data_IF_519976286331
#
_entry.id   IF_519976286331
#
_cell.length_a   1.000
_cell.length_b   1.000
_cell.length_c   1.000
_cell.angle_alpha   90.00
_cell.angle_beta   90.00
_cell.angle_gamma   90.00
#
_symmetry.space_group_name_H-M   'P 1'
#
loop_
_entity.id
_entity.type
_entity.pdbx_description
1 polymer ?
#
# COMPACT_ATOMS: atom_id res chain seq x y z
N UNK A 1 7.74 -27.43 6.45
CA UNK A 1 6.94 -25.89 6.24
C UNK A 1 7.58 -24.59 6.89
N UNK A 2 9.14 -24.98 7.65
CA UNK A 2 9.67 -23.99 8.09
C UNK A 2 10.56 -23.15 7.23
N UNK A 3 11.26 -24.18 6.85
CA UNK A 3 12.22 -23.87 5.45
C UNK A 3 11.57 -22.88 4.27
N UNK A 4 10.39 -22.94 4.38
CA UNK A 4 9.90 -22.33 3.29
C UNK A 4 9.61 -20.78 3.45
N UNK A 5 9.11 -20.68 4.89
CA UNK A 5 8.49 -19.68 5.45
C UNK A 5 9.83 -18.67 6.37
N UNK A 6 10.85 -19.57 6.34
CA UNK A 6 12.23 -18.57 6.52
C UNK A 6 12.80 -18.27 5.38
N UNK A 7 12.82 -18.72 3.81
CA UNK A 7 13.04 -18.24 2.88
C UNK A 7 12.97 -17.17 2.56
N UNK A 8 11.26 -17.19 2.47
CA UNK A 8 10.12 -16.14 2.28
C UNK A 8 10.86 -14.75 3.04
N UNK A 9 11.12 -15.33 4.19
CA UNK A 9 11.22 -14.31 5.58
C UNK A 9 12.37 -13.41 4.95
N UNK A 10 13.60 -14.27 4.64
CA UNK A 10 14.83 -13.52 4.30
C UNK A 10 14.72 -12.64 2.62
N UNK A 11 14.43 -13.27 2.14
CA UNK A 11 14.33 -12.43 1.09
C UNK A 11 13.08 -11.04 1.15
N UNK A 12 12.33 -11.10 1.74
CA UNK A 12 11.45 -9.86 1.95
C UNK A 12 12.66 -9.04 3.00
N UNK A 13 13.37 -9.37 3.76
CA UNK A 13 14.10 -8.50 5.02
C UNK A 13 15.36 -8.00 4.26
N UNK A 14 16.03 -8.92 3.42
CA UNK A 14 16.98 -8.10 2.06
C UNK A 14 16.39 -6.92 1.13
N UNK A 15 15.29 -7.37 0.29
CA UNK A 15 14.53 -6.37 -0.15
C UNK A 15 14.45 -5.16 0.50
N UNK A 16 13.66 -5.22 2.12
CA UNK A 16 13.31 -3.90 2.48
C UNK A 16 14.73 -3.08 3.17
N UNK A 17 15.74 -3.87 3.44
CA UNK A 17 17.44 -3.57 3.67
C UNK A 17 17.98 -2.93 2.55
N UNK A 18 17.97 -3.38 1.49
CA UNK A 18 18.26 -2.67 0.64
C UNK A 18 17.71 -1.43 -0.23
N UNK A 19 16.13 -1.24 0.04
CA UNK A 19 15.55 0.24 -0.38
C UNK A 19 16.22 1.02 0.80
N UNK A 20 16.07 0.25 2.07
CA UNK A 20 16.71 1.69 3.34
C UNK A 20 18.00 1.74 2.79
N UNK A 21 18.91 1.06 2.85
CA UNK A 21 20.40 1.45 2.53
C UNK A 21 20.96 2.18 1.03
N UNK A 22 19.87 1.92 -0.19
CA UNK A 22 19.86 3.30 -1.12
C UNK A 22 19.01 4.17 -1.13
N UNK A 23 18.58 4.69 0.56
CA UNK A 23 18.42 5.90 1.16
C UNK A 23 16.70 5.99 0.75
N UNK A 24 16.23 5.00 -0.14
CA UNK A 24 14.68 5.31 -0.82
C UNK A 24 13.58 4.77 0.45
N UNK A 25 13.62 4.50 1.37
CA UNK A 25 12.85 4.67 2.95
C UNK A 25 13.55 5.55 3.51
N UNK A 26 12.19 6.42 4.27
CA UNK A 26 12.75 7.44 5.50
C UNK A 26 13.57 6.88 6.61
N UNK A 27 14.51 7.91 7.09
CA UNK A 27 15.27 7.52 8.26
C UNK A 27 13.97 6.93 9.65
N UNK A 28 14.58 6.09 10.37
CA UNK A 28 13.86 5.88 11.17
C UNK A 28 12.49 4.90 10.99
N UNK A 29 12.54 4.40 9.92
CA UNK A 29 11.64 3.31 9.74
C UNK A 29 11.98 2.22 10.22
N UNK A 30 11.30 1.29 11.19
CA UNK A 30 11.47 -0.02 11.85
C UNK A 30 11.02 -1.02 10.51
N UNK A 31 12.13 -1.40 9.89
CA UNK A 31 12.16 -2.62 9.36
C UNK A 31 11.05 -3.55 9.34
N UNK A 32 11.24 -4.39 10.32
CA UNK A 32 10.41 -5.13 10.75
C UNK A 32 9.07 -5.22 11.13
N UNK A 33 8.90 -4.16 11.62
CA UNK A 33 7.29 -3.83 11.49
C UNK A 33 6.93 -2.94 10.25
N UNK A 34 7.53 -2.74 9.16
CA UNK A 34 7.18 -2.75 8.00
C UNK A 34 7.21 -3.87 7.22
N UNK A 35 7.87 -4.61 7.67
CA UNK A 35 7.04 -6.27 7.32
C UNK A 35 6.16 -6.90 7.30
N UNK A 36 5.94 -6.53 8.69
CA UNK A 36 4.42 -7.14 9.35
C UNK A 36 3.18 -7.11 8.46
N UNK A 37 3.38 -5.64 8.55
CA UNK A 37 2.42 -4.25 8.01
C UNK A 37 2.21 -4.88 6.70
N UNK A 38 3.12 -5.17 5.42
CA UNK A 38 3.44 -5.84 4.01
C UNK A 38 2.57 -6.70 4.47
N UNK A 39 2.86 -8.07 5.28
CA UNK A 39 2.41 -8.98 5.57
C UNK A 39 0.86 -9.20 5.49
N UNK A 40 0.94 -8.43 6.24
CA UNK A 40 -0.79 -8.14 7.03
C UNK A 40 -1.73 -7.92 5.95
N UNK A 41 -1.38 -6.68 5.22
CA UNK A 41 -1.92 -6.46 4.42
C UNK A 41 -2.20 -7.33 3.10
N UNK A 42 -1.54 -7.97 2.63
CA UNK A 42 -0.94 -8.81 1.32
C UNK A 42 -2.25 -10.36 1.63
N UNK A 43 -2.05 -10.79 3.21
CA UNK A 43 -2.38 -11.98 3.67
C UNK A 43 -3.99 -11.54 3.71
N UNK A 44 -4.04 -10.05 4.28
CA UNK A 44 -5.52 -9.92 4.51
C UNK A 44 -6.31 -10.30 2.85
N UNK A 45 -6.03 -9.68 1.89
CA UNK A 45 -6.37 -9.54 0.47
C UNK A 45 -6.51 -10.86 0.05
N UNK A 46 -6.35 -11.86 0.49
CA UNK A 46 -6.54 -13.72 0.16
C UNK A 46 -7.88 -13.62 0.82
N UNK A 47 -8.28 -13.58 1.97
CA UNK A 47 -9.16 -13.74 3.43
C UNK A 47 -10.36 -13.40 2.59
N UNK A 48 -10.39 -11.56 2.12
CA UNK A 48 -11.62 -10.93 1.70
C UNK A 48 -11.99 -10.48 0.56
N UNK A 49 -10.99 -10.73 -0.43
CA UNK A 49 -11.01 -10.60 -2.11
C UNK A 49 -12.24 -11.74 -2.52
N UNK A 50 -13.12 -10.62 -3.60
CA UNK A 50 -13.92 -11.46 -4.16
C UNK A 50 -13.57 -10.64 -6.13
N UNK A 51 -13.80 -11.94 -6.61
CA UNK A 51 -14.08 -11.49 -8.09
C UNK A 51 -14.96 -10.86 -8.90
N UNK A 52 -15.85 -10.82 -7.74
CA UNK A 52 -16.99 -9.91 -8.23
C UNK A 52 -17.58 -8.64 -7.68
N UNK A 53 -16.51 -8.40 -6.66
CA UNK A 53 -16.26 -7.31 -5.68
C UNK A 53 -15.95 -6.20 -6.64
N UNK A 54 -16.41 -4.67 -6.62
CA UNK A 54 -16.41 -3.71 -6.90
C UNK A 54 -14.66 -2.97 -7.30
N UNK A 55 -13.57 -3.97 -6.86
CA UNK A 55 -12.15 -3.97 -7.01
C UNK A 55 -11.24 -4.74 -7.67
N UNK A 56 -10.77 -4.44 -8.54
CA UNK A 56 -9.93 -5.53 -9.22
C UNK A 56 -8.73 -5.72 -8.42
N UNK A 57 -7.60 -7.22 -8.64
CA UNK A 57 -6.53 -6.98 -7.65
C UNK A 57 -5.28 -6.47 -8.03
N UNK A 58 -5.65 -5.20 -9.24
CA UNK A 58 -4.32 -4.39 -9.53
C UNK A 58 -4.75 -2.85 -8.61
N UNK A 59 -6.13 -2.84 -8.89
CA UNK A 59 -6.58 -1.09 -7.87
C UNK A 59 -6.43 -1.61 -6.54
N UNK A 60 -6.49 -3.11 -6.27
CA UNK A 60 -6.06 -2.93 -4.29
C UNK A 60 -4.69 -3.01 -4.50
N UNK A 61 -3.94 -3.47 -5.02
CA UNK A 61 -2.42 -3.07 -4.95
C UNK A 61 -2.37 -1.67 -5.21
N UNK A 62 -2.37 -0.85 -6.23
CA UNK A 62 -2.27 0.10 -6.15
C UNK A 62 -2.41 1.15 -5.32
N UNK A 63 -3.34 0.83 -4.73
CA UNK A 63 -4.01 1.37 -3.34
C UNK A 63 -2.86 1.36 -2.17
N UNK A 64 -2.57 -0.23 -1.56
CA UNK A 64 -1.95 -0.77 -0.57
C UNK A 64 -0.66 -0.04 -1.35
N UNK A 65 -0.37 0.21 -2.37
CA UNK A 65 1.02 0.59 -2.50
C UNK A 65 1.49 1.99 -2.32
N UNK A 66 0.01 2.88 -2.59
CA UNK A 66 -0.14 4.17 -2.16
C UNK A 66 0.25 4.66 -0.70
N UNK A 67 -1.07 4.02 0.26
CA UNK A 67 -0.69 4.19 1.82
C UNK A 67 0.41 3.81 2.01
N UNK A 68 1.84 2.34 1.89
CA UNK A 68 2.99 1.96 2.11
C UNK A 68 3.80 3.12 1.98
N UNK A 69 3.65 3.72 0.63
CA UNK A 69 4.69 4.48 0.06
C UNK A 69 4.71 6.16 0.31
N UNK A 70 3.19 6.29 0.40
CA UNK A 70 3.06 8.03 1.03
C UNK A 70 3.50 7.59 2.36
N UNK A 71 3.63 6.61 3.43
CA UNK A 71 4.22 6.83 4.59
C UNK A 71 5.61 6.17 4.76
N UNK A 72 6.00 5.16 3.74
CA UNK A 72 7.60 4.82 4.28
C UNK A 72 8.18 5.02 2.97
N UNK A 73 8.00 5.87 2.00
CA UNK A 73 8.66 6.30 1.08
C UNK A 73 9.37 7.81 1.45
N UNK A 74 10.96 7.86 0.97
CA UNK A 74 11.13 9.13 1.17
C UNK A 74 10.69 10.20 0.06
N UNK A 75 10.91 11.38 0.47
CA UNK A 75 10.01 12.57 -0.57
C UNK A 75 10.58 12.48 -1.49
N UNK A 76 12.35 12.28 -1.95
CA UNK A 76 12.76 12.65 -3.04
C UNK A 76 12.73 11.09 -3.66
N UNK A 77 12.64 10.45 -3.40
CA UNK A 77 12.12 8.68 -3.85
C UNK A 77 10.26 8.53 -4.23
N UNK A 78 9.46 9.51 -3.65
CA UNK A 78 8.55 9.19 -4.12
C UNK A 78 7.45 9.29 -5.27
N UNK A 79 7.11 8.14 -6.07
CA UNK A 79 6.22 7.50 -7.02
C UNK A 79 5.54 9.08 -7.38
N UNK A 80 5.34 9.61 -8.34
CA UNK A 80 4.72 10.71 -8.67
C UNK A 80 3.37 10.18 -8.83
N UNK A 81 2.94 9.14 -9.20
CA UNK A 81 1.62 8.77 -9.45
C UNK A 81 0.36 8.33 -7.72
N UNK A 82 1.55 8.31 -7.08
CA UNK A 82 1.03 7.68 -5.40
C UNK A 82 0.01 9.07 -4.98
N UNK A 83 -0.06 10.00 -5.32
CA UNK A 83 -1.09 11.26 -5.26
C UNK A 83 -2.41 10.86 -6.11
N UNK A 84 -2.49 10.04 -7.30
CA UNK A 84 -3.20 9.27 -8.21
C UNK A 84 -4.04 7.90 -7.51
N UNK A 85 -3.28 7.07 -7.23
CA UNK A 85 -4.28 6.02 -6.50
C UNK A 85 -4.02 6.27 -5.07
N UNK A 86 -3.80 7.36 -4.29
CA UNK A 86 -4.98 8.10 -3.17
C UNK A 86 -5.98 8.27 -3.40
N UNK A 87 -6.03 9.14 -5.15
CA UNK A 87 -7.54 9.77 -5.19
C UNK A 87 -8.41 9.00 -6.07
N UNK A 88 -8.20 7.36 -6.75
CA UNK A 88 -8.59 6.77 -7.13
C UNK A 88 -9.47 5.63 -5.62
N UNK A 89 -8.70 6.32 -4.63
CA UNK A 89 -9.07 5.13 -2.95
C UNK A 89 -10.14 6.58 -2.76
N UNK A 90 -10.43 7.51 -2.92
CA UNK A 90 -11.03 8.49 -2.30
C UNK A 90 -12.87 8.12 -2.26
N UNK A 91 -13.13 7.36 -1.12
CA UNK A 91 -14.40 7.27 -1.58
C UNK A 91 -15.41 8.13 -0.66
N UNK A 92 -14.39 9.56 -0.63
CA UNK A 92 -14.62 10.61 0.05
C UNK A 92 -14.78 11.46 -1.37
N UNK A 93 -15.07 11.39 -2.71
CA UNK A 93 -15.96 12.30 -3.47
C UNK A 93 -16.54 12.77 -3.24
N UNK A 94 -16.47 14.26 -3.08
CA UNK A 94 -16.91 15.12 -2.85
C UNK A 94 -18.59 15.09 -3.43
N UNK A 95 -19.61 14.96 -2.40
CA UNK A 95 -20.87 14.97 -3.18
C UNK A 95 -20.99 16.10 -3.63
N UNK A 96 -21.17 16.33 -5.20
CA UNK A 96 -21.39 17.31 -5.88
C UNK A 96 -22.34 17.81 -5.64
N UNK A 97 -22.71 19.24 -5.30
CA UNK A 97 -23.99 20.10 -5.62
C UNK A 97 -25.33 19.13 -6.15
N UNK A 98 -26.00 19.44 -5.18
CA UNK A 98 -27.73 19.04 -5.53
C UNK A 98 -28.36 19.86 -4.15
N UNK A 99 -27.89 21.25 -3.86
CA UNK A 99 -29.33 22.08 -3.25
C UNK A 99 -29.84 22.47 -4.10
N UNK A 100 -31.48 21.75 -3.93
CA UNK A 100 -32.60 21.76 -3.96
C UNK A 100 -33.43 23.24 -3.78
N UNK A 101 -32.59 24.32 -4.32
CA UNK A 101 -33.43 25.81 -4.82
C UNK A 101 -34.65 25.16 -5.98
N UNK A 102 -35.85 24.87 -5.39
CA UNK A 102 -36.97 25.42 -6.60
C UNK A 102 -38.01 24.24 -6.22
N UNK A 103 -39.23 24.75 -4.91
CA UNK A 103 -40.49 25.06 -5.56
C UNK A 103 -41.02 25.50 -3.67
#
# INVERSE_FOLDING_TARGET
MIRLRDRYEAFWSGLLYEAAGTGRLRPGIDLRLLRFLLFGAINGVALWYHADGPRTPDEISDAFWGFIAYGVVDEAHRPDDIGSALRTLSALEMGAGGAQERS
#
